data_IF_159898723438
#
_entry.id   IF_159898723438
#
_cell.length_a   1.000
_cell.length_b   1.000
_cell.length_c   1.000
_cell.angle_alpha   90.00
_cell.angle_beta   90.00
_cell.angle_gamma   90.00
#
_symmetry.space_group_name_H-M   'P 1'
#
loop_
_entity.id
_entity.type
_entity.pdbx_description
1 polymer ?
#
# COMPACT_ATOMS: atom_id res chain seq x y z
N UNK A 1 -38.78 -47.36 -5.73
CA UNK A 1 -38.87 -46.28 -5.75
C UNK A 1 -37.93 -45.42 -6.62
N UNK A 2 -38.30 -44.82 -8.46
CA UNK A 2 -37.78 -44.53 -9.02
C UNK A 2 -37.54 -43.07 -8.58
N UNK A 3 -36.30 -42.42 -7.69
CA UNK A 3 -35.73 -41.31 -7.72
C UNK A 3 -35.68 -40.38 -9.63
N UNK A 4 -36.58 -38.96 -9.18
CA UNK A 4 -36.54 -38.99 -10.48
C UNK A 4 -35.15 -37.84 -10.80
N UNK A 5 -33.92 -38.09 -11.34
CA UNK A 5 -33.36 -37.19 -11.80
C UNK A 5 -33.51 -35.87 -12.22
N UNK A 6 -33.83 -34.86 -11.31
CA UNK A 6 -34.26 -33.34 -12.26
C UNK A 6 -33.23 -33.07 -12.42
N UNK A 7 -32.65 -32.78 -13.63
CA UNK A 7 -31.66 -31.76 -13.84
C UNK A 7 -32.07 -30.57 -13.91
N UNK A 8 -30.84 -29.78 -14.15
CA UNK A 8 -30.99 -28.05 -14.18
C UNK A 8 -31.40 -28.26 -15.86
N UNK A 9 -31.70 -27.15 -15.96
CA UNK A 9 -32.73 -26.51 -17.23
C UNK A 9 -31.41 -25.56 -17.79
N UNK A 10 -31.08 -25.63 -19.41
CA UNK A 10 -30.27 -24.81 -20.06
C UNK A 10 -30.98 -23.50 -19.76
N UNK A 11 -32.23 -23.21 -19.77
CA UNK A 11 -32.15 -21.47 -19.33
C UNK A 11 -32.17 -20.97 -17.41
N UNK A 12 -31.91 -22.09 -16.89
CA UNK A 12 -31.16 -21.82 -15.75
C UNK A 12 -30.00 -21.47 -15.33
N UNK A 13 -29.26 -22.67 -15.90
CA UNK A 13 -27.67 -22.40 -16.36
C UNK A 13 -27.45 -20.53 -17.27
N UNK A 14 -27.97 -20.73 -18.04
CA UNK A 14 -27.81 -18.77 -18.83
C UNK A 14 -28.14 -17.90 -17.64
N UNK A 15 -29.04 -18.18 -16.79
CA UNK A 15 -29.87 -16.77 -15.67
C UNK A 15 -28.70 -17.03 -14.91
N UNK A 16 -28.02 -18.22 -14.59
CA UNK A 16 -27.06 -17.71 -13.78
C UNK A 16 -25.60 -17.65 -13.74
N UNK A 17 -25.71 -17.72 -14.92
CA UNK A 17 -24.44 -17.48 -16.02
C UNK A 17 -24.29 -15.53 -15.90
N UNK A 18 -25.55 -15.49 -16.40
CA UNK A 18 -25.66 -13.82 -16.18
C UNK A 18 -25.88 -13.20 -14.99
N UNK A 19 -25.93 -13.98 -14.16
CA UNK A 19 -26.09 -13.07 -12.68
C UNK A 19 -24.82 -13.03 -12.09
N UNK A 20 -23.70 -14.38 -12.83
CA UNK A 20 -22.35 -13.96 -11.86
C UNK A 20 -21.79 -13.20 -12.73
N UNK A 21 -21.98 -13.13 -13.95
CA UNK A 21 -21.33 -11.79 -15.11
C UNK A 21 -21.69 -10.58 -14.44
N UNK A 22 -22.73 -10.33 -13.88
CA UNK A 22 -23.15 -8.77 -13.35
C UNK A 22 -22.47 -8.65 -12.18
N UNK A 23 -22.52 -9.86 -11.43
CA UNK A 23 -21.41 -9.60 -9.75
C UNK A 23 -20.04 -9.36 -9.73
N UNK A 24 -19.55 -10.36 -10.85
CA UNK A 24 -17.83 -9.99 -10.94
C UNK A 24 -17.52 -8.57 -11.39
N UNK A 25 -18.21 -7.95 -12.63
CA UNK A 25 -17.76 -6.31 -12.71
C UNK A 25 -18.30 -5.35 -12.04
N UNK A 26 -19.03 -5.50 -10.54
CA UNK A 26 -18.77 -4.73 -9.73
C UNK A 26 -18.00 -4.96 -8.47
N UNK A 27 -17.90 -6.11 -8.56
CA UNK A 27 -16.76 -6.98 -7.12
C UNK A 27 -15.38 -6.42 -7.62
N UNK A 28 -14.87 -7.00 -9.15
CA UNK A 28 -13.21 -6.85 -9.35
C UNK A 28 -12.23 -5.75 -8.56
N UNK A 29 -13.05 -4.30 -8.81
CA UNK A 29 -12.44 -3.32 -8.77
C UNK A 29 -12.12 -2.77 -6.76
N UNK A 30 -13.46 -3.23 -6.04
CA UNK A 30 -13.41 -3.56 -4.84
C UNK A 30 -12.28 -4.16 -3.71
N UNK A 31 -12.06 -5.36 -4.51
CA UNK A 31 -11.31 -6.17 -3.69
C UNK A 31 -9.63 -5.69 -3.85
N UNK A 32 -9.61 -5.03 -5.07
CA UNK A 32 -7.50 -4.63 -5.48
C UNK A 32 -8.23 -3.36 -4.94
N UNK A 33 -8.83 -2.74 -4.31
CA UNK A 33 -8.55 -1.13 -3.55
C UNK A 33 -8.39 -2.00 -1.77
N UNK A 34 -8.88 -2.59 -1.46
CA UNK A 34 -8.65 -3.16 -0.27
C UNK A 34 -7.28 -3.79 -0.54
N UNK A 35 -6.96 -4.32 -1.02
CA UNK A 35 -5.70 -4.86 -0.99
C UNK A 35 -4.36 -4.29 -0.74
N UNK A 36 -4.88 -2.91 -1.77
CA UNK A 36 -3.94 -1.88 -2.27
C UNK A 36 -3.92 -0.94 -0.75
N UNK A 37 -4.99 -0.75 0.16
CA UNK A 37 -5.35 0.10 1.42
C UNK A 37 -4.34 -0.51 2.19
N UNK A 38 -4.29 -1.88 2.01
CA UNK A 38 -3.34 -2.93 2.92
C UNK A 38 -1.84 -2.60 3.16
N UNK A 39 -1.83 -2.44 1.65
CA UNK A 39 0.28 -2.32 1.37
C UNK A 39 0.41 -1.43 1.32
N UNK A 40 -0.40 0.01 1.59
CA UNK A 40 -0.43 1.82 2.12
C UNK A 40 -0.06 1.51 3.26
N UNK A 41 -0.87 0.92 4.13
CA UNK A 41 -0.82 0.73 5.66
C UNK A 41 0.44 0.26 6.58
N UNK A 42 0.99 -0.96 5.50
CA UNK A 42 2.24 -2.00 6.14
C UNK A 42 3.56 -0.72 5.92
N UNK A 43 3.83 -0.33 4.33
CA UNK A 43 4.33 0.46 4.20
C UNK A 43 4.38 1.93 5.13
N UNK A 44 3.63 2.28 5.72
CA UNK A 44 2.86 3.56 6.51
C UNK A 44 3.92 3.49 7.78
N UNK A 45 3.59 1.96 8.32
CA UNK A 45 3.81 1.34 9.29
C UNK A 45 5.48 1.34 9.41
N UNK A 46 6.14 0.89 8.27
CA UNK A 46 7.43 0.87 7.72
C UNK A 46 8.28 1.94 8.39
N UNK A 47 7.60 2.78 7.37
CA UNK A 47 8.31 4.14 7.29
C UNK A 47 8.03 4.88 9.05
N UNK A 48 7.15 5.26 9.49
CA UNK A 48 7.26 5.08 11.01
C UNK A 48 7.88 4.53 11.94
N UNK A 49 8.09 3.00 11.71
CA UNK A 49 9.15 2.36 12.55
C UNK A 49 10.55 2.69 12.52
N UNK A 50 10.90 3.11 11.11
CA UNK A 50 12.11 3.52 10.40
C UNK A 50 12.35 4.98 11.42
N UNK A 51 11.42 5.63 11.42
CA UNK A 51 11.59 7.24 11.76
C UNK A 51 11.95 7.34 13.15
N UNK A 52 10.95 6.28 13.79
CA UNK A 52 11.79 5.95 15.36
C UNK A 52 13.00 5.18 15.46
N UNK A 53 13.32 4.29 14.75
CA UNK A 53 14.43 4.08 14.79
C UNK A 53 16.01 5.12 15.02
N UNK A 54 15.74 6.05 13.43
CA UNK A 54 16.59 7.00 13.21
C UNK A 54 16.55 8.10 14.35
N UNK A 55 15.46 8.38 15.18
CA UNK A 55 15.46 9.43 16.17
C UNK A 55 16.13 8.45 17.81
N UNK A 56 16.14 7.90 18.02
CA UNK A 56 16.66 6.65 19.13
C UNK A 56 18.39 6.85 18.67
N UNK A 57 18.90 6.19 17.68
CA UNK A 57 20.00 6.48 16.68
C UNK A 57 21.08 8.02 16.96
N UNK A 58 20.06 9.18 16.77
CA UNK A 58 20.35 10.69 17.20
C UNK A 58 20.25 10.73 18.58
N UNK A 59 19.64 10.66 19.18
CA UNK A 59 19.09 10.43 20.66
C UNK A 59 21.00 10.22 20.84
N UNK A 60 21.43 8.88 20.55
CA UNK A 60 22.74 8.48 21.07
C UNK A 60 24.03 8.98 20.36
N UNK A 61 24.02 9.18 19.30
CA UNK A 61 25.32 9.60 18.32
C UNK A 61 25.20 11.53 18.03
N UNK A 62 23.85 11.75 18.01
CA UNK A 62 23.83 13.27 17.89
C UNK A 62 24.00 13.52 16.09
N UNK A 63 23.72 12.53 15.41
CA UNK A 63 23.71 12.65 14.22
C UNK A 63 22.91 11.70 13.44
N UNK A 64 21.90 11.76 12.49
CA UNK A 64 21.84 10.77 11.54
C UNK A 64 22.36 9.92 10.19
N UNK A 65 23.48 10.84 9.82
CA UNK A 65 24.40 10.67 8.59
C UNK A 65 24.86 8.70 8.79
N UNK A 66 25.29 8.80 10.06
CA UNK A 66 25.94 7.11 10.45
C UNK A 66 24.89 6.05 11.01
N UNK A 67 23.69 5.99 10.54
CA UNK A 67 22.43 5.38 11.43
C UNK A 67 22.61 4.16 10.12
N UNK A 68 22.80 2.93 10.79
CA UNK A 68 22.92 1.64 9.81
C UNK A 68 21.41 0.96 10.47
N UNK A 69 21.06 -0.10 9.58
CA UNK A 69 20.07 -1.15 9.56
C UNK A 69 18.58 -0.84 9.30
N UNK A 70 18.40 0.43 7.94
CA UNK A 70 17.32 0.39 7.60
C UNK A 70 17.08 -0.39 6.80
N UNK A 71 15.53 -0.82 7.09
CA UNK A 71 14.74 -1.25 6.37
C UNK A 71 14.72 -0.58 4.61
N UNK A 72 15.25 -1.93 3.32
CA UNK A 72 15.06 -1.35 1.87
C UNK A 72 13.36 -1.18 1.51
N UNK A 73 12.23 -1.59 2.50
CA UNK A 73 10.91 -1.74 2.14
C UNK A 73 10.68 -3.19 2.14
N UNK A 74 9.68 -3.55 0.82
CA UNK A 74 8.94 -4.88 1.04
C UNK A 74 8.68 -4.71 -0.10
N UNK A 75 7.89 -5.88 -0.40
CA UNK A 75 7.82 -6.36 -2.05
C UNK A 75 7.16 -5.53 -3.01
N UNK A 76 6.54 -4.44 -2.61
CA UNK A 76 5.94 -3.58 -3.38
C UNK A 76 6.58 -2.10 -3.08
N UNK A 77 7.18 -1.65 -2.19
CA UNK A 77 7.80 -0.46 -2.30
C UNK A 77 9.15 -0.87 -1.72
N UNK A 78 10.55 0.16 -2.22
CA UNK A 78 11.71 0.44 -2.22
C UNK A 78 11.52 1.53 -1.58
N UNK A 79 12.22 1.31 0.05
CA UNK A 79 12.62 2.67 0.90
C UNK A 79 14.06 3.06 0.38
N UNK A 80 14.14 4.73 0.77
CA UNK A 80 15.88 5.10 0.01
C UNK A 80 15.89 6.07 1.16
N UNK A 81 16.62 6.26 2.12
CA UNK A 81 16.67 7.28 3.31
C UNK A 81 17.43 8.28 2.29
N UNK A 82 17.29 9.72 2.79
CA UNK A 82 18.23 10.32 2.58
C UNK A 82 18.70 11.18 4.32
N UNK A 83 19.68 10.79 4.41
CA UNK A 83 20.24 11.10 5.62
C UNK A 83 21.16 12.51 5.66
N UNK A 84 20.99 13.33 6.84
CA UNK A 84 22.32 14.64 6.92
C UNK A 84 22.63 14.17 8.42
N UNK A 85 23.46 14.75 8.80
CA UNK A 85 23.77 14.75 10.15
C UNK A 85 22.51 15.61 11.13
N UNK A 86 22.06 16.62 10.56
CA UNK A 86 20.41 16.52 11.47
C UNK A 86 19.27 16.85 11.11
N UNK A 87 19.07 15.98 9.89
CA UNK A 87 17.44 15.84 9.14
C UNK A 87 17.43 14.20 8.49
N UNK A 88 16.32 14.16 8.10
CA UNK A 88 16.26 13.32 7.41
C UNK A 88 15.28 12.98 6.46
N UNK A 89 15.10 12.22 5.37
CA UNK A 89 14.06 12.00 4.54
C UNK A 89 13.83 11.17 4.12
N UNK A 90 12.85 10.36 4.57
CA UNK A 90 12.89 8.61 4.10
C UNK A 90 11.77 8.59 2.82
N UNK A 91 12.11 7.81 1.80
CA UNK A 91 10.89 7.61 0.52
C UNK A 91 10.78 6.47 0.09
N UNK A 92 9.60 6.13 0.44
CA UNK A 92 9.07 4.36 -0.11
C UNK A 92 8.43 4.74 -1.53
N UNK A 93 9.34 4.55 -2.30
CA UNK A 93 8.92 4.47 -3.82
C UNK A 93 8.15 3.36 -3.97
N UNK A 94 7.22 3.04 -5.07
CA UNK A 94 6.41 1.78 -5.42
C UNK A 94 7.47 1.00 -6.65
N UNK A 95 7.55 0.13 -6.46
CA UNK A 95 8.39 -0.93 -7.38
C UNK A 95 7.58 -1.28 -8.50
N UNK A 96 8.51 -0.98 -9.66
CA UNK A 96 8.01 -1.01 -10.99
C UNK A 96 7.21 -2.74 -11.16
N UNK A 97 6.00 -2.75 -11.63
CA UNK A 97 5.80 -3.79 -12.00
C UNK A 97 4.64 -4.74 -11.28
N UNK A 98 4.69 -4.24 -9.67
CA UNK A 98 3.71 -4.07 -8.47
C UNK A 98 2.51 -4.00 -8.78
N UNK A 99 1.63 -4.61 -7.95
CA UNK A 99 0.34 -3.88 -7.78
C UNK A 99 0.05 -2.35 -7.06
N UNK A 100 0.87 -2.28 -6.51
CA UNK A 100 0.96 -0.71 -6.22
C UNK A 100 1.72 -0.18 -7.33
N UNK A 101 2.23 -0.29 -8.54
CA UNK A 101 3.33 0.76 -9.37
C UNK A 101 1.96 1.75 -10.05
N UNK A 102 0.68 1.34 -9.99
CA UNK A 102 -0.27 2.30 -10.52
C UNK A 102 -0.91 2.76 -9.63
N UNK A 103 -0.66 2.85 -7.95
CA UNK A 103 -1.16 3.35 -6.89
C UNK A 103 -2.00 4.71 -6.64
N UNK A 104 -2.80 5.14 -6.12
CA UNK A 104 -3.25 6.47 -6.69
C UNK A 104 -2.55 7.42 -5.78
N UNK A 105 -1.68 6.85 -4.70
CA UNK A 105 -1.53 7.34 -3.47
C UNK A 105 0.24 7.56 -3.77
N UNK A 106 0.74 7.14 -4.72
CA UNK A 106 2.04 7.27 -5.26
C UNK A 106 2.63 7.08 -4.13
N UNK A 107 4.03 7.88 -4.05
CA UNK A 107 5.31 7.83 -3.23
C UNK A 107 4.88 7.98 -1.82
N UNK A 108 5.64 7.55 -0.55
CA UNK A 108 5.54 7.28 0.30
C UNK A 108 6.26 8.39 1.34
N UNK A 109 6.48 9.85 2.12
CA UNK A 109 7.43 10.37 2.40
C UNK A 109 7.49 10.74 3.70
N UNK A 110 8.65 10.19 4.77
CA UNK A 110 8.67 10.45 5.96
C UNK A 110 9.74 11.57 6.56
N UNK A 111 9.70 12.76 7.03
CA UNK A 111 10.81 13.67 7.59
C UNK A 111 10.61 13.39 9.00
N UNK A 112 11.92 13.66 9.34
CA UNK A 112 12.85 13.79 10.92
C UNK A 112 11.77 15.08 11.68
N UNK A 113 10.85 15.55 10.95
CA UNK A 113 9.96 16.19 11.96
C UNK A 113 8.55 15.66 11.80
N UNK A 114 8.44 14.71 11.41
CA UNK A 114 7.35 13.66 11.15
C UNK A 114 6.23 13.99 10.36
N UNK A 115 6.99 15.03 9.70
CA UNK A 115 5.98 15.45 8.50
C UNK A 115 5.66 14.67 7.23
N UNK A 116 4.43 14.30 7.13
CA UNK A 116 3.99 12.86 6.20
C UNK A 116 3.60 13.44 5.09
N UNK A 117 4.56 12.68 3.85
CA UNK A 117 3.99 13.72 2.40
C UNK A 117 3.42 12.08 1.65
N UNK A 118 3.39 12.88 0.38
CA UNK A 118 3.18 11.66 -1.46
C UNK A 118 3.96 12.84 -1.93
N UNK A 119 4.83 11.71 -2.79
CA UNK A 119 5.20 12.16 -4.02
C UNK A 119 4.48 11.16 -5.00
N UNK A 120 3.80 12.12 -6.24
CA UNK A 120 3.73 11.27 -7.82
C UNK A 120 2.06 11.07 -7.15
N UNK A 121 1.57 10.88 -6.61
CA UNK A 121 -0.03 10.75 -5.94
C UNK A 121 -1.11 12.20 -7.45
N UNK A 122 -1.93 10.92 -7.10
CA UNK A 122 -3.18 11.44 -8.37
C UNK A 122 -3.44 12.68 -7.74
N UNK A 123 -3.99 13.57 -8.52
CA UNK A 123 -4.19 15.67 -7.87
C UNK A 123 -5.77 15.25 -7.07
N UNK A 124 -5.68 16.14 -6.18
CA UNK A 124 -6.98 15.98 -5.37
C UNK A 124 -7.11 14.82 -3.56
N UNK A 125 -6.10 14.30 -3.75
CA UNK A 125 -5.18 13.17 -2.61
C UNK A 125 -4.57 14.13 -1.92
N UNK A 126 -5.46 14.05 -0.49
CA UNK A 126 -4.26 14.68 0.68
C UNK A 126 -3.57 13.60 1.13
N UNK A 127 -2.82 13.89 2.62
CA UNK A 127 -2.24 12.85 3.17
C UNK A 127 -3.19 11.95 3.55
N UNK A 128 -4.03 12.52 4.38
CA UNK A 128 -4.71 11.80 5.33
C UNK A 128 -5.59 10.75 4.68
N UNK A 129 -5.85 10.82 3.24
CA UNK A 129 -6.36 9.64 2.37
C UNK A 129 -5.54 8.73 2.14
N UNK A 130 -4.01 8.71 2.11
CA UNK A 130 -3.47 7.71 1.57
C UNK A 130 -2.83 7.60 3.04
N UNK A 131 -2.42 8.05 4.11
CA UNK A 131 -1.12 7.64 5.53
C UNK A 131 -2.86 7.00 6.06
N UNK A 132 -3.64 6.78 5.85
CA UNK A 132 -4.85 6.32 6.21
C UNK A 132 -5.13 7.10 8.51
N UNK A 133 -4.64 8.28 8.17
CA UNK A 133 -5.59 9.06 9.37
C UNK A 133 -5.35 10.42 9.06
#
# INVERSE_FOLDING_TARGET
MRRSNQGFTLIEIMIVIAIIGIVVTISAPLLTEYVKRSHRTEIAGLLSGQAQNLERFYSKNNVYSNATGLSAGNDYYTITPTLTDQTFLLTAVRKAGSTMASDKCGDFTITNTGVRGMNNATTGLTTKDCWGR
#
